data_IF_056702502883
#
_entry.id   IF_056702502883
#
_cell.length_a   1.000
_cell.length_b   1.000
_cell.length_c   1.000
_cell.angle_alpha   90.00
_cell.angle_beta   90.00
_cell.angle_gamma   90.00
#
_symmetry.space_group_name_H-M   'P 1'
#
loop_
_entity.id
_entity.type
_entity.pdbx_description
1 polymer ?
#
# COMPACT_ATOMS: atom_id res chain seq x y z
N UNK A 1 -12.73 19.75 -15.78
CA UNK A 1 -12.97 19.27 -14.18
C UNK A 1 -11.70 19.31 -14.21
N UNK A 2 -11.39 19.25 -12.10
CA UNK A 2 -9.80 19.43 -11.74
C UNK A 2 -10.36 18.32 -10.81
N UNK A 3 -9.33 17.26 -10.35
CA UNK A 3 -9.86 16.44 -9.01
C UNK A 3 -8.08 15.45 -9.27
N UNK A 4 -8.39 14.58 -8.60
CA UNK A 4 -6.86 13.31 -8.34
C UNK A 4 -7.46 12.89 -9.38
N UNK A 5 -5.79 12.36 -10.11
CA UNK A 5 -5.78 11.64 -11.25
C UNK A 5 -6.02 10.43 -11.51
N UNK A 6 -6.53 9.63 -10.33
CA UNK A 6 -7.18 8.88 -10.31
C UNK A 6 -8.85 8.91 -10.43
N UNK A 7 -9.26 9.42 -10.26
CA UNK A 7 -11.28 10.11 -9.90
C UNK A 7 -10.85 11.10 -11.30
N UNK A 8 -9.83 11.03 -12.05
CA UNK A 8 -9.97 11.62 -13.60
C UNK A 8 -10.37 10.05 -14.51
N UNK A 9 -9.52 9.52 -14.59
CA UNK A 9 -8.76 7.98 -14.93
C UNK A 9 -10.23 7.52 -15.47
N UNK A 10 -10.90 7.31 -13.67
CA UNK A 10 -11.92 6.67 -13.62
C UNK A 10 -13.49 7.32 -14.22
N UNK A 11 -13.54 8.61 -14.22
CA UNK A 11 -14.58 8.76 -14.78
C UNK A 11 -14.46 8.74 -16.32
N UNK A 12 -13.46 9.17 -16.98
CA UNK A 12 -13.01 8.63 -18.28
C UNK A 12 -13.41 7.48 -18.50
N UNK A 13 -13.07 6.69 -17.96
CA UNK A 13 -13.27 4.72 -18.67
C UNK A 13 -15.06 4.98 -17.90
N UNK A 14 -15.81 5.61 -17.00
CA UNK A 14 -16.95 5.33 -17.03
C UNK A 14 -18.24 6.03 -17.97
N UNK A 15 -17.46 7.24 -18.37
CA UNK A 15 -18.14 8.40 -18.82
C UNK A 15 -17.83 8.86 -19.70
N UNK A 16 -17.10 8.67 -20.86
CA UNK A 16 -16.79 8.96 -22.26
C UNK A 16 -17.58 8.37 -23.44
N UNK A 17 -18.50 9.56 -23.87
CA UNK A 17 -19.25 9.19 -24.41
C UNK A 17 -18.79 8.14 -25.62
N UNK A 18 -19.26 7.51 -26.61
CA UNK A 18 -18.80 6.37 -27.29
C UNK A 18 -18.70 7.62 -28.53
N UNK A 19 -17.39 7.64 -29.31
CA UNK A 19 -17.05 8.19 -30.14
C UNK A 19 -16.47 9.85 -29.79
N UNK A 20 -15.87 10.03 -28.88
CA UNK A 20 -15.29 11.46 -27.94
C UNK A 20 -14.24 11.12 -27.36
N UNK A 21 -13.17 11.79 -27.55
CA UNK A 21 -11.66 11.36 -27.23
C UNK A 21 -11.58 12.45 -25.99
N UNK A 22 -11.42 12.03 -24.76
CA UNK A 22 -11.53 13.10 -23.45
C UNK A 22 -9.69 12.55 -23.39
N UNK A 23 -9.43 14.12 -23.10
CA UNK A 23 -7.73 14.11 -22.82
C UNK A 23 -7.89 14.54 -21.31
N UNK A 24 -6.73 14.18 -20.16
CA UNK A 24 -6.53 14.54 -19.04
C UNK A 24 -4.99 15.20 -19.38
N UNK A 25 -4.86 16.50 -18.74
CA UNK A 25 -4.12 17.61 -19.44
C UNK A 25 -4.02 18.23 -17.64
N UNK A 26 -2.85 18.68 -17.89
CA UNK A 26 -1.25 18.50 -18.22
C UNK A 26 -1.00 16.93 -17.69
N UNK A 27 0.01 16.14 -18.14
CA UNK A 27 0.46 14.58 -18.09
C UNK A 27 0.83 14.79 -16.85
N UNK A 28 1.83 15.52 -15.98
CA UNK A 28 2.19 15.51 -15.11
C UNK A 28 1.03 16.08 -13.79
N UNK A 29 1.09 15.82 -12.61
CA UNK A 29 0.01 16.49 -11.64
C UNK A 29 0.72 17.70 -11.01
N UNK A 30 -0.16 18.41 -10.93
CA UNK A 30 0.31 20.25 -10.62
C UNK A 30 0.19 20.20 -9.09
N UNK A 31 -0.08 19.34 -8.45
CA UNK A 31 -0.10 19.30 -6.86
C UNK A 31 -0.07 17.59 -6.61
N UNK A 32 0.40 17.53 -4.93
CA UNK A 32 0.39 16.47 -4.39
C UNK A 32 -0.73 16.31 -3.75
N UNK A 33 -1.10 15.48 -3.65
CA UNK A 33 -2.29 15.27 -3.21
C UNK A 33 -2.64 13.57 -2.06
N UNK A 34 -1.61 13.53 -1.05
CA UNK A 34 -1.26 12.41 -0.80
C UNK A 34 -2.60 11.42 0.18
N UNK A 35 -3.27 10.81 -0.38
CA UNK A 35 -4.71 10.55 -0.16
C UNK A 35 -4.10 9.04 0.96
N UNK A 36 -4.78 8.71 2.41
CA UNK A 36 -4.48 8.29 3.36
C UNK A 36 -5.70 7.86 3.76
N UNK A 37 -5.90 6.44 4.73
CA UNK A 37 -7.38 6.21 5.59
C UNK A 37 -7.14 7.44 6.63
N UNK A 38 -8.53 7.90 7.17
CA UNK A 38 -8.60 8.27 8.63
C UNK A 38 -9.50 7.70 9.57
N UNK A 39 -8.64 7.98 10.83
CA UNK A 39 -9.50 7.61 11.63
C UNK A 39 -9.63 8.95 13.21
N UNK A 40 -10.65 8.21 14.20
CA UNK A 40 -11.46 9.15 15.17
C UNK A 40 -9.77 9.87 16.06
N UNK A 41 -10.26 10.93 15.91
CA UNK A 41 -8.70 11.87 16.71
C UNK A 41 -8.90 11.92 18.73
N UNK A 42 -7.79 11.64 19.22
CA UNK A 42 -7.63 10.94 20.47
C UNK A 42 -8.00 9.47 20.81
N UNK A 43 -7.77 8.58 19.74
CA UNK A 43 -7.11 7.29 20.13
C UNK A 43 -5.89 7.02 19.64
N UNK A 44 -4.92 6.92 20.15
CA UNK A 44 -3.49 6.95 19.47
C UNK A 44 -3.31 5.17 19.51
N UNK A 45 -4.18 4.23 20.05
CA UNK A 45 -3.70 2.96 19.40
C UNK A 45 -4.70 2.61 18.90
N UNK A 46 -5.67 3.24 18.20
CA UNK A 46 -6.01 3.32 16.59
C UNK A 46 -5.20 3.38 15.84
N UNK A 47 -4.87 4.73 16.37
CA UNK A 47 -4.32 5.09 14.92
C UNK A 47 -2.90 4.75 15.09
N UNK A 48 -1.89 3.78 15.66
CA UNK A 48 -1.32 2.90 15.38
C UNK A 48 -1.56 1.50 14.87
N UNK A 49 -2.61 1.06 14.84
CA UNK A 49 -3.60 -0.20 14.61
C UNK A 49 -3.40 0.41 13.03
N UNK A 50 -4.15 1.54 12.47
CA UNK A 50 -4.06 1.99 11.18
C UNK A 50 -3.06 2.09 10.39
N UNK A 51 -1.95 2.95 11.23
CA UNK A 51 -0.72 3.25 10.28
C UNK A 51 -0.25 2.35 10.43
N UNK A 52 0.11 1.47 11.06
CA UNK A 52 1.05 -0.11 11.30
C UNK A 52 0.74 -0.96 10.14
N UNK A 53 -0.53 -1.24 10.12
CA UNK A 53 -1.56 -1.89 8.90
C UNK A 53 -1.16 -1.42 7.42
N UNK A 54 -1.38 -0.29 7.17
CA UNK A 54 -0.68 0.53 5.97
C UNK A 54 0.76 0.56 5.58
N UNK A 55 1.56 0.72 6.90
CA UNK A 55 2.62 0.25 6.56
C UNK A 55 3.38 -1.35 6.63
N UNK A 56 2.31 -2.19 6.95
CA UNK A 56 2.97 -3.59 6.83
C UNK A 56 2.75 -3.68 5.33
N UNK A 57 1.90 -3.24 4.87
CA UNK A 57 1.06 -3.52 3.45
C UNK A 57 2.83 -2.78 2.04
N UNK A 58 3.32 -1.69 2.65
CA UNK A 58 4.20 -1.22 1.62
C UNK A 58 5.21 -2.09 2.24
N UNK A 59 5.83 -1.89 3.57
CA UNK A 59 6.91 -2.92 4.04
C UNK A 59 6.94 -4.59 2.80
N UNK A 60 5.64 -5.09 3.24
CA UNK A 60 5.83 -6.40 2.78
C UNK A 60 6.20 -6.38 1.26
N UNK A 61 6.10 -5.44 0.77
CA UNK A 61 5.84 -4.94 -1.04
C UNK A 61 7.91 -4.50 -1.15
N UNK A 62 8.23 -3.84 -0.32
CA UNK A 62 9.75 -3.80 -0.17
C UNK A 62 10.53 -5.22 -0.05
N UNK A 63 10.00 -5.90 0.94
CA UNK A 63 10.20 -6.95 0.91
C UNK A 63 10.27 -8.46 -0.06
N UNK A 64 9.41 -8.10 -1.05
CA UNK A 64 8.98 -9.35 -1.79
C UNK A 64 8.09 -10.41 -0.98
N UNK A 65 7.49 -9.54 -0.01
CA UNK A 65 6.20 -10.69 0.86
C UNK A 65 4.99 -10.20 -0.07
N UNK A 66 4.14 -11.33 -0.09
CA UNK A 66 2.77 -11.01 -1.16
C UNK A 66 2.01 -12.11 -0.28
N UNK A 67 0.75 -11.85 -1.11
CA UNK A 67 -0.61 -13.11 -0.43
C UNK A 67 0.14 -13.99 -0.48
N UNK A 68 0.71 -15.09 -1.51
CA UNK A 68 0.80 -16.52 -1.64
C UNK A 68 2.11 -16.80 -0.83
N UNK A 69 3.16 -15.86 -0.22
CA UNK A 69 4.13 -16.08 0.69
C UNK A 69 3.85 -15.74 1.91
N UNK A 70 3.19 -14.30 2.54
CA UNK A 70 3.32 -14.30 3.88
C UNK A 70 3.01 -15.18 5.30
N UNK A 71 2.68 -16.62 4.90
CA UNK A 71 2.81 -17.49 5.71
C UNK A 71 3.62 -18.19 5.85
N UNK A 72 4.88 -18.30 5.20
CA UNK A 72 6.11 -19.06 4.63
C UNK A 72 7.41 -18.28 5.04
N UNK A 73 6.67 -16.70 5.37
CA UNK A 73 8.19 -15.99 6.23
C UNK A 73 8.82 -16.41 7.31
N UNK A 74 7.97 -16.43 8.38
CA UNK A 74 8.60 -17.12 9.38
C UNK A 74 9.41 -18.31 10.19
N UNK A 75 10.03 -17.85 10.09
CA UNK A 75 11.16 -19.57 10.41
C UNK A 75 11.82 -19.63 8.89
N UNK A 76 11.91 -18.45 7.84
CA UNK A 76 12.54 -18.99 6.59
C UNK A 76 13.76 -18.18 6.77
N UNK A 77 15.12 -18.71 6.70
CA UNK A 77 16.29 -17.85 6.71
C UNK A 77 16.63 -17.04 5.44
N UNK A 78 15.59 -17.08 4.31
CA UNK A 78 15.59 -16.01 3.22
C UNK A 78 15.22 -14.48 3.04
N UNK A 79 14.82 -14.47 4.47
CA UNK A 79 13.66 -12.95 5.12
C UNK A 79 14.57 -12.36 6.15
N UNK A 80 14.82 -11.44 5.81
CA UNK A 80 15.57 -10.59 7.04
C UNK A 80 14.99 -10.33 8.27
N UNK A 81 15.36 -9.94 8.97
CA UNK A 81 14.74 -10.11 10.49
C UNK A 81 13.72 -8.63 10.89
N UNK A 82 13.71 -7.79 9.62
CA UNK A 82 12.18 -7.12 9.72
C UNK A 82 11.26 -7.61 9.30
N UNK A 83 11.32 -8.82 7.77
CA UNK A 83 10.48 -9.50 7.24
C UNK A 83 10.04 -10.28 8.80
N UNK A 84 11.04 -10.99 9.29
CA UNK A 84 10.36 -11.98 10.45
C UNK A 84 9.59 -11.08 11.58
N UNK A 85 10.00 -9.85 12.30
CA UNK A 85 9.10 -9.12 12.90
C UNK A 85 7.53 -8.85 12.14
N UNK A 86 8.23 -8.46 10.98
CA UNK A 86 6.62 -7.74 10.37
C UNK A 86 5.54 -8.82 9.97
N UNK A 87 5.99 -10.39 10.18
CA UNK A 87 5.38 -11.87 9.77
C UNK A 87 4.48 -12.02 11.29
N UNK A 88 5.09 -11.53 12.42
CA UNK A 88 5.11 -11.82 13.87
C UNK A 88 6.16 -13.28 14.17
N UNK A 89 7.06 -13.46 13.70
CA UNK A 89 7.91 -14.65 13.96
C UNK A 89 8.83 -14.11 15.19
N UNK A 90 9.05 -12.70 15.54
CA UNK A 90 9.87 -12.71 16.46
C UNK A 90 9.33 -10.78 16.72
N UNK A 91 10.02 -10.05 17.85
CA UNK A 91 9.41 -9.32 18.21
C UNK A 91 8.01 -8.78 19.35
N UNK A 92 7.63 -7.56 19.49
CA UNK A 92 6.68 -6.68 19.90
C UNK A 92 5.73 -5.54 19.39
N UNK A 93 5.87 -5.67 18.22
CA UNK A 93 5.22 -4.79 17.41
C UNK A 93 4.10 -4.37 17.46
N UNK A 94 3.50 -5.78 17.10
CA UNK A 94 1.75 -6.30 16.79
C UNK A 94 1.47 -6.42 18.63
N UNK A 95 2.13 -7.23 19.36
CA UNK A 95 1.50 -7.10 20.67
C UNK A 95 1.63 -5.65 21.50
N UNK A 96 2.69 -4.87 21.38
CA UNK A 96 2.30 -3.08 21.61
C UNK A 96 0.94 -2.80 21.62
N UNK A 97 0.28 -3.07 19.94
CA UNK A 97 -0.77 -2.04 19.73
C UNK A 97 -2.08 -3.41 20.01
N UNK A 98 -2.17 -4.13 21.03
CA UNK A 98 -3.37 -4.91 21.44
C UNK A 98 -3.68 -6.24 20.07
N UNK A 99 -2.55 -6.30 19.25
CA UNK A 99 -2.64 -7.52 17.92
C UNK A 99 -2.10 -8.67 18.42
N UNK A 100 -2.28 -10.20 17.73
CA UNK A 100 -2.23 -11.34 17.67
C UNK A 100 -0.60 -10.75 16.76
N UNK A 101 0.00 -11.93 17.13
CA UNK A 101 1.53 -12.07 16.64
C UNK A 101 1.24 -11.80 15.11
N UNK A 102 0.51 -12.75 14.94
CA UNK A 102 0.49 -12.69 12.97
C UNK A 102 -0.47 -11.98 12.64
N UNK A 103 -0.56 -10.68 13.04
CA UNK A 103 -2.44 -9.98 12.34
C UNK A 103 -1.88 -9.34 11.11
N UNK A 104 -0.01 -8.67 10.89
CA UNK A 104 0.29 -8.57 9.70
C UNK A 104 0.42 -9.78 8.92
N UNK A 105 1.00 -10.80 9.21
CA UNK A 105 0.96 -11.78 8.02
C UNK A 105 -0.86 -12.49 7.54
N UNK A 106 -1.79 -12.15 8.18
CA UNK A 106 -2.86 -12.15 8.26
C UNK A 106 -3.34 -11.02 7.28
N UNK A 107 -3.06 -9.62 7.44
CA UNK A 107 -3.55 -9.05 6.64
C UNK A 107 -3.06 -9.00 5.35
N UNK A 108 -1.74 -9.52 4.88
CA UNK A 108 -0.76 -9.66 3.91
C UNK A 108 -1.39 -10.66 3.21
N UNK A 109 -1.84 -11.90 3.62
CA UNK A 109 -2.54 -13.57 2.91
C UNK A 109 -3.71 -12.88 2.66
N UNK A 110 -4.42 -12.01 2.97
CA UNK A 110 -5.82 -11.73 2.89
C UNK A 110 -6.24 -10.53 1.86
N UNK A 111 -5.35 -9.40 1.88
CA UNK A 111 -5.66 -8.31 1.07
C UNK A 111 -4.53 -8.35 0.20
N UNK A 112 -3.39 -8.32 0.06
CA UNK A 112 -1.78 -8.79 -0.26
C UNK A 112 -1.09 -7.61 0.06
N UNK A 113 0.13 -7.34 -0.35
CA UNK A 113 1.00 -6.18 -0.36
C UNK A 113 0.81 -4.74 -0.92
N UNK A 114 1.28 -3.95 -1.16
CA UNK A 114 0.89 -2.53 -1.26
C UNK A 114 0.56 -2.41 -2.69
N UNK A 115 1.56 -3.16 -3.35
CA UNK A 115 1.83 -3.22 -4.90
C UNK A 115 0.46 -4.18 -5.38
N UNK A 116 0.17 -5.50 -4.81
CA UNK A 116 -0.99 -6.10 -5.19
C UNK A 116 -2.34 -5.54 -4.87
N UNK A 117 -2.64 -4.57 -4.05
CA UNK A 117 -3.19 -3.92 -3.73
C UNK A 117 -3.64 -2.79 -4.67
N UNK A 118 -2.63 -2.02 -4.59
CA UNK A 118 -2.46 -0.70 -6.31
C UNK A 118 -3.15 -1.80 -7.46
N UNK A 119 -2.41 -2.60 -7.90
CA UNK A 119 -2.51 -2.96 -9.03
C UNK A 119 -3.75 -3.72 -9.48
N UNK A 120 -4.51 -4.74 -8.48
CA UNK A 120 -5.64 -4.95 -8.38
C UNK A 120 -6.76 -3.68 -8.43
N UNK A 121 -6.68 -2.74 -8.19
CA UNK A 121 -7.89 -1.91 -8.20
C UNK A 121 -7.16 -0.58 -9.49
N UNK A 122 -6.37 -0.33 -9.51
CA UNK A 122 -5.53 0.98 -10.12
C UNK A 122 -5.42 0.22 -11.78
N UNK A 123 -4.44 -0.88 -12.30
CA UNK A 123 -4.21 -1.01 -13.45
C UNK A 123 -5.55 -1.44 -14.05
N UNK A 124 -6.22 -1.57 -13.88
CA UNK A 124 -7.34 -1.94 -15.16
C UNK A 124 -8.19 -0.63 -15.37
N UNK A 125 -7.90 0.63 -14.58
CA UNK A 125 -7.99 2.28 -15.59
C UNK A 125 -7.07 3.02 -15.79
N UNK A 126 -5.83 1.95 -16.29
CA UNK A 126 -4.65 2.31 -16.96
C UNK A 126 -3.65 3.15 -16.04
N UNK A 127 -3.38 3.07 -14.23
CA UNK A 127 -2.69 4.00 -13.75
C UNK A 127 -1.81 2.50 -13.16
N UNK A 128 -0.54 2.65 -13.39
CA UNK A 128 0.50 1.84 -12.96
C UNK A 128 1.33 2.64 -11.96
N UNK A 129 1.92 1.93 -11.34
CA UNK A 129 3.14 2.48 -9.93
C UNK A 129 4.16 2.99 -10.77
N UNK A 130 4.73 1.99 -11.58
CA UNK A 130 6.22 2.20 -12.53
C UNK A 130 6.44 3.29 -13.35
N UNK A 131 7.31 4.32 -12.79
CA UNK A 131 7.61 5.09 -13.17
C UNK A 131 6.73 6.74 -12.55
N UNK A 132 6.03 6.24 -11.57
CA UNK A 132 5.12 7.55 -10.82
C UNK A 132 5.56 7.64 -9.66
N UNK A 133 4.93 8.97 -8.59
CA UNK A 133 5.28 9.03 -7.87
C UNK A 133 4.69 8.06 -6.91
N UNK A 134 4.20 7.33 -6.89
CA UNK A 134 3.50 5.72 -6.48
C UNK A 134 4.40 4.68 -6.88
N UNK A 135 5.80 4.88 -7.18
CA UNK A 135 6.49 3.77 -6.92
C UNK A 135 6.85 3.94 -5.56
N UNK A 136 7.75 2.93 -5.37
CA UNK A 136 8.28 2.52 -4.10
C UNK A 136 9.80 3.44 -4.06
N UNK A 137 10.19 3.66 -2.90
CA UNK A 137 11.25 4.90 -2.48
C UNK A 137 12.89 4.22 -3.50
N UNK A 138 12.85 2.55 -3.68
CA UNK A 138 13.92 2.40 -4.56
C UNK A 138 13.44 2.79 -5.74
N UNK A 139 12.77 2.75 -6.29
CA UNK A 139 12.27 2.49 -8.06
C UNK A 139 12.04 4.39 -7.71
N UNK A 140 12.32 5.32 -7.21
CA UNK A 140 12.52 6.78 -7.39
C UNK A 140 11.19 7.11 -7.19
N UNK A 141 10.45 6.28 -6.35
CA UNK A 141 8.89 7.02 -6.34
C UNK A 141 8.68 7.38 -4.66
N UNK A 142 7.77 7.75 -4.38
CA UNK A 142 7.61 8.12 -3.07
C UNK A 142 6.97 7.50 -1.53
N UNK A 143 6.64 5.61 -2.30
CA UNK A 143 5.96 5.19 -1.56
C UNK A 143 6.91 5.05 -0.62
N UNK A 144 6.94 5.12 1.13
CA UNK A 144 7.68 3.92 1.63
C UNK A 144 7.15 4.02 2.76
N UNK A 145 7.88 3.30 3.97
CA UNK A 145 7.47 3.10 5.59
C UNK A 145 8.45 3.47 6.75
N UNK A 146 8.29 3.21 7.54
CA UNK A 146 9.42 3.39 9.00
C UNK A 146 9.69 1.49 8.63
N UNK A 147 10.72 1.48 9.46
CA UNK A 147 10.87 0.20 9.58
C UNK A 147 10.32 -0.49 10.14
N UNK A 148 10.08 -1.99 10.55
CA UNK A 148 9.39 -2.95 11.33
C UNK A 148 11.09 -3.26 12.14
N UNK A 149 10.96 -2.15 14.03
CA UNK A 149 11.65 -2.40 14.19
C UNK A 149 11.09 -2.71 15.94
#
# INVERSE_FOLDING_TARGET
VTTDGSALVGRKAQQQPEGEEWVIFPGAPISKEPLGPTYGQNDSQWADVVNWTVYATIIASEKGINSSNASSVVGNDSFDAEAQRLMGGEGELQSLMGLSADAFQQVISQVGNYDEIYSRNLNPVGLTRDGSSNAGWEDGGLIYAPPAR
#
